data_IF_288754363718
#
_entry.id   IF_288754363718
#
_cell.length_a   1.000
_cell.length_b   1.000
_cell.length_c   1.000
_cell.angle_alpha   90.00
_cell.angle_beta   90.00
_cell.angle_gamma   90.00
#
_symmetry.space_group_name_H-M   'P 1'
#
loop_
_entity.id
_entity.type
_entity.pdbx_description
1 polymer ?
#
# COMPACT_ATOMS: atom_id res chain seq x y z
N UNK A 1 18.74 -8.62 -5.06
CA UNK A 1 18.05 -9.29 -6.16
C UNK A 1 17.13 -7.91 -6.64
N UNK A 2 16.14 -7.50 -5.97
CA UNK A 2 14.94 -6.77 -5.65
C UNK A 2 15.29 -4.94 -6.22
N UNK A 3 16.31 -4.34 -6.07
CA UNK A 3 16.97 -3.14 -6.42
C UNK A 3 17.49 -3.40 -7.79
N UNK A 4 18.05 -4.58 -8.18
CA UNK A 4 18.38 -4.33 -9.61
C UNK A 4 17.18 -4.36 -10.60
N UNK A 5 16.33 -5.44 -10.43
CA UNK A 5 15.32 -6.17 -10.82
C UNK A 5 14.21 -5.13 -10.78
N UNK A 6 13.50 -4.22 -9.77
CA UNK A 6 12.87 -3.27 -9.61
C UNK A 6 12.99 -2.10 -8.64
N UNK A 7 13.79 -1.17 -9.32
CA UNK A 7 14.13 0.16 -8.13
C UNK A 7 13.02 0.28 -7.38
N UNK A 8 12.02 1.03 -7.75
CA UNK A 8 10.90 1.22 -7.67
C UNK A 8 10.17 0.33 -6.14
N UNK A 9 9.73 -1.01 -6.43
CA UNK A 9 9.89 -1.93 -5.24
C UNK A 9 10.35 -1.65 -4.49
N UNK A 10 12.23 -1.67 -4.39
CA UNK A 10 13.00 -1.65 -3.48
C UNK A 10 12.81 -0.52 -2.56
N UNK A 11 12.66 0.80 -3.31
CA UNK A 11 12.40 1.91 -2.79
C UNK A 11 10.67 2.05 -1.54
N UNK A 12 9.83 1.52 -2.12
CA UNK A 12 8.28 1.55 -1.36
C UNK A 12 8.47 0.41 -0.50
N UNK A 13 9.35 -0.84 -0.23
CA UNK A 13 9.38 -1.86 0.80
C UNK A 13 10.32 -1.05 2.13
N UNK A 14 11.53 -0.20 1.50
CA UNK A 14 12.44 0.19 2.48
C UNK A 14 11.75 1.73 3.16
N UNK A 15 10.66 2.20 2.32
CA UNK A 15 9.96 3.42 3.40
C UNK A 15 8.72 2.67 3.58
N UNK A 16 7.99 1.73 3.21
CA UNK A 16 7.16 0.69 4.23
C UNK A 16 7.75 0.30 5.65
N UNK A 17 9.08 -0.27 5.42
CA UNK A 17 9.77 -0.84 6.67
C UNK A 17 9.71 0.24 7.55
N UNK A 18 9.77 1.67 7.58
CA UNK A 18 9.95 2.84 8.75
C UNK A 18 9.08 2.79 9.29
N UNK A 19 7.55 2.35 9.17
CA UNK A 19 6.72 1.64 9.97
C UNK A 19 6.14 0.40 10.51
N UNK A 20 7.28 -0.44 10.40
CA UNK A 20 7.29 -1.69 11.05
C UNK A 20 8.13 -1.60 11.99
N UNK A 21 7.69 -2.11 13.52
CA UNK A 21 9.30 -2.39 14.60
C UNK A 21 9.30 -3.73 14.83
N UNK A 22 10.41 -4.17 14.45
CA UNK A 22 11.26 -5.43 14.87
C UNK A 22 10.82 -6.15 13.58
N UNK A 23 10.83 -5.69 12.38
CA UNK A 23 10.10 -6.24 10.79
C UNK A 23 8.94 -7.04 10.91
N UNK A 24 7.85 -7.45 12.40
CA UNK A 24 6.74 -7.74 12.16
C UNK A 24 5.89 -7.15 13.12
N UNK A 25 5.94 -6.12 13.19
CA UNK A 25 4.50 -5.25 14.13
C UNK A 25 4.66 -3.81 13.29
N UNK A 26 3.16 -3.28 12.85
CA UNK A 26 2.89 -2.35 12.25
C UNK A 26 3.33 -0.99 13.26
N UNK A 27 3.26 -0.10 12.70
CA UNK A 27 3.40 0.86 13.65
C UNK A 27 2.33 2.74 12.77
N UNK A 28 1.63 2.32 11.84
CA UNK A 28 0.86 2.90 11.16
C UNK A 28 0.74 2.25 9.56
N UNK A 29 -0.67 2.47 9.06
CA UNK A 29 -1.34 2.15 8.04
C UNK A 29 -1.11 2.73 6.64
N UNK A 30 -0.98 2.22 5.50
CA UNK A 30 -0.13 2.44 4.50
C UNK A 30 -0.89 2.34 3.25
N UNK A 31 -1.06 3.41 2.04
CA UNK A 31 -2.06 3.28 0.96
C UNK A 31 -1.27 3.34 -0.09
N UNK A 32 -1.61 1.46 -0.47
CA UNK A 32 -0.22 1.71 -1.85
C UNK A 32 -1.06 1.86 -3.36
N UNK A 33 -0.84 2.72 -4.11
CA UNK A 33 -2.10 3.03 -5.50
C UNK A 33 -0.92 2.00 -6.64
N UNK A 34 -1.50 2.13 -7.55
CA UNK A 34 -0.96 1.44 -8.59
C UNK A 34 -2.62 1.54 -9.66
N UNK A 35 -2.00 2.08 -11.00
CA UNK A 35 -3.04 1.49 -11.90
C UNK A 35 -3.35 0.51 -12.34
N UNK A 36 -2.12 -0.15 -12.56
CA UNK A 36 -1.77 -1.32 -13.26
C UNK A 36 -1.77 -2.53 -11.77
N UNK A 37 -2.38 -3.45 -12.50
CA UNK A 37 -3.03 -4.60 -11.64
C UNK A 37 -2.09 -6.08 -11.70
N UNK A 38 -1.57 -5.76 -13.38
CA UNK A 38 -0.92 -7.28 -13.83
C UNK A 38 0.18 -6.86 -14.11
N UNK A 39 1.45 -7.77 -14.47
CA UNK A 39 2.61 -7.75 -14.42
C UNK A 39 3.29 -7.12 -13.82
N UNK A 40 3.41 -5.48 -13.48
CA UNK A 40 4.49 -4.75 -12.78
C UNK A 40 3.52 -3.87 -11.73
N UNK A 41 2.32 -4.27 -11.74
CA UNK A 41 1.77 -3.67 -10.86
C UNK A 41 1.20 -4.28 -9.28
N UNK A 42 0.09 -3.97 -8.90
CA UNK A 42 -0.29 -4.77 -7.79
C UNK A 42 -0.16 -5.84 -7.56
N UNK A 43 0.11 -7.15 -8.45
CA UNK A 43 0.18 -8.36 -8.47
C UNK A 43 1.23 -8.56 -8.02
N UNK A 44 2.24 -8.06 -9.30
CA UNK A 44 3.59 -8.22 -8.65
C UNK A 44 4.46 -7.49 -7.49
N UNK A 45 3.84 -6.45 -6.79
CA UNK A 45 3.93 -6.13 -5.37
C UNK A 45 3.24 -7.29 -4.30
N UNK A 46 2.32 -8.06 -4.71
CA UNK A 46 1.96 -8.72 -3.84
C UNK A 46 2.79 -9.85 -3.60
N UNK A 47 3.18 -10.28 -4.28
CA UNK A 47 4.42 -11.54 -4.65
C UNK A 47 5.88 -11.06 -3.75
N UNK A 48 6.16 -9.50 -3.75
CA UNK A 48 7.35 -8.99 -3.11
C UNK A 48 6.79 -8.85 -1.50
N UNK A 49 5.66 -8.48 -1.02
CA UNK A 49 4.95 -8.27 0.24
C UNK A 49 4.91 -9.98 0.82
N UNK A 50 4.53 -11.08 -0.09
CA UNK A 50 4.45 -12.19 0.48
C UNK A 50 6.03 -12.88 1.05
N UNK A 51 6.85 -12.63 -0.07
CA UNK A 51 8.37 -12.76 -0.07
C UNK A 51 9.03 -11.90 1.11
N UNK A 52 8.73 -10.77 1.91
CA UNK A 52 8.84 -10.07 2.78
C UNK A 52 8.13 -10.50 4.25
N UNK A 53 7.05 -11.54 4.38
CA UNK A 53 6.65 -12.12 5.54
C UNK A 53 5.20 -11.07 5.62
N UNK A 54 4.80 -10.54 4.56
CA UNK A 54 3.41 -10.07 4.60
C UNK A 54 1.97 -11.47 4.23
N UNK A 55 1.19 -11.37 4.65
CA UNK A 55 0.23 -12.65 4.68
C UNK A 55 -0.70 -11.87 4.34
N UNK A 56 -1.65 -11.90 2.85
CA UNK A 56 -2.51 -11.30 2.34
C UNK A 56 -4.11 -11.70 3.64
N UNK A 57 -5.05 -10.48 3.97
CA UNK A 57 -5.86 -10.82 4.74
C UNK A 57 -7.53 -10.97 3.43
N UNK A 58 -7.77 -12.12 3.71
CA UNK A 58 -8.83 -12.87 3.06
C UNK A 58 -10.36 -12.50 3.52
N UNK A 59 -11.11 -12.11 3.08
CA UNK A 59 -12.66 -11.33 3.95
C UNK A 59 -13.44 -13.22 3.72
N UNK A 60 -13.00 -13.95 3.01
CA UNK A 60 -13.91 -15.14 2.92
C UNK A 60 -13.26 -16.11 4.01
N UNK A 61 -11.96 -16.02 4.45
CA UNK A 61 -11.93 -17.22 5.68
C UNK A 61 -11.06 -15.85 7.07
N UNK A 62 -11.05 -15.31 6.79
CA UNK A 62 -10.86 -14.50 8.42
C UNK A 62 -11.52 -12.98 8.15
N UNK A 63 -12.05 -13.38 9.28
CA UNK A 63 -12.68 -11.64 10.12
C UNK A 63 -11.63 -10.71 10.75
N UNK A 64 -11.74 -9.51 10.80
CA UNK A 64 -11.27 -9.03 11.85
C UNK A 64 -11.45 -9.04 13.34
N UNK A 65 -12.52 -8.82 13.36
CA UNK A 65 -12.99 -9.73 15.11
C UNK A 65 -12.10 -10.58 15.47
N UNK A 66 -11.98 -11.89 14.76
CA UNK A 66 -11.22 -12.74 15.05
C UNK A 66 -9.97 -12.70 15.20
N UNK A 67 -9.35 -11.98 14.75
CA UNK A 67 -7.88 -11.48 14.48
C UNK A 67 -7.61 -11.05 15.59
N UNK A 68 -8.66 -9.72 16.48
CA UNK A 68 -8.32 -8.86 17.42
C UNK A 68 -8.62 -9.95 18.90
N UNK A 69 -9.55 -10.72 18.27
CA UNK A 69 -9.66 -11.98 19.80
C UNK A 69 -8.26 -12.78 19.97
N UNK A 70 -8.00 -13.24 19.23
CA UNK A 70 -6.84 -14.10 19.16
C UNK A 70 -5.04 -13.36 19.09
N UNK A 71 -6.08 -11.96 19.18
CA UNK A 71 -4.68 -11.40 19.01
C UNK A 71 -3.35 -11.08 18.07
N UNK A 72 -3.74 -11.83 16.85
CA UNK A 72 -2.92 -12.31 15.64
C UNK A 72 -2.68 -11.22 15.60
N UNK A 73 -1.39 -10.53 15.55
CA UNK A 73 -0.97 -9.43 14.98
C UNK A 73 0.30 -10.23 14.19
N UNK A 74 0.10 -9.71 12.66
CA UNK A 74 0.74 -9.89 11.42
C UNK A 74 1.13 -8.92 10.71
N UNK A 75 2.40 -8.73 9.59
CA UNK A 75 2.37 -7.82 8.76
C UNK A 75 1.06 -8.44 7.36
N UNK A 76 -0.06 -7.32 7.46
CA UNK A 76 -1.29 -8.00 6.94
C UNK A 76 -1.35 -6.72 5.38
N UNK A 77 -1.91 -7.48 4.16
CA UNK A 77 -2.26 -6.22 3.06
C UNK A 77 -3.65 -6.57 3.06
N UNK A 78 -4.32 -5.78 2.52
CA UNK A 78 -5.67 -6.05 1.77
C UNK A 78 -5.61 -5.30 0.58
N UNK A 79 -6.59 -5.66 -0.60
CA UNK A 79 -7.50 -5.20 -2.00
C UNK A 79 -8.23 -4.26 -2.30
N UNK A 80 -8.68 -3.34 -2.91
CA UNK A 80 -9.32 -2.93 -3.46
C UNK A 80 -9.35 -2.36 -4.83
N UNK A 81 -9.50 -3.41 -5.41
CA UNK A 81 -9.40 -3.53 -6.68
C UNK A 81 -10.43 -3.64 -7.76
N UNK A 82 -10.73 -3.93 -8.77
CA UNK A 82 -11.35 -4.10 -10.13
C UNK A 82 -12.09 -5.55 -9.35
N UNK A 83 -11.29 -6.61 -8.98
CA UNK A 83 -11.56 -8.09 -8.95
C UNK A 83 -12.21 -8.40 -7.91
N UNK A 84 -12.04 -8.07 -6.78
CA UNK A 84 -13.15 -8.22 -5.76
C UNK A 84 -14.55 -7.72 -5.90
N UNK A 85 -15.18 -8.28 -5.39
CA UNK A 85 -17.11 -8.45 -5.29
C UNK A 85 -17.02 -7.36 -4.36
N UNK A 86 -18.39 -6.37 -4.35
CA UNK A 86 -18.61 -5.55 -3.82
C UNK A 86 -18.64 -5.65 -2.17
N UNK A 87 -19.11 -6.96 -1.89
CA UNK A 87 -19.52 -7.48 -0.36
C UNK A 87 -17.34 -7.36 0.25
N UNK A 88 -16.63 -8.09 -0.69
CA UNK A 88 -15.32 -8.23 -0.09
C UNK A 88 -14.55 -7.03 -0.39
N UNK A 89 -14.84 -5.80 -1.22
CA UNK A 89 -14.50 -4.20 -0.97
C UNK A 89 -15.14 -4.10 0.31
N UNK A 90 -16.13 -4.14 0.68
CA UNK A 90 -17.17 -3.33 1.94
C UNK A 90 -16.27 -3.93 2.96
N UNK A 91 -16.16 -5.61 3.21
CA UNK A 91 -15.34 -6.42 4.02
C UNK A 91 -13.89 -5.56 4.54
N UNK A 92 -13.38 -5.74 3.27
CA UNK A 92 -11.82 -5.40 3.23
C UNK A 92 -11.31 -3.97 3.67
N UNK A 93 -12.42 -2.55 3.24
CA UNK A 93 -12.25 -1.55 3.63
C UNK A 93 -12.70 -1.22 5.42
N UNK A 94 -13.94 -2.11 5.78
CA UNK A 94 -14.34 -2.11 7.27
C UNK A 94 -13.25 -2.32 7.78
N UNK A 95 -12.67 -3.60 7.41
CA UNK A 95 -11.15 -4.27 8.32
C UNK A 95 -10.24 -3.33 8.36
N UNK A 96 -10.09 -2.69 7.56
CA UNK A 96 -8.84 -1.91 7.40
C UNK A 96 -8.81 -0.83 8.10
N UNK A 97 -10.05 -0.13 7.94
CA UNK A 97 -10.62 1.24 8.73
C UNK A 97 -11.24 0.55 10.31
N UNK A 98 -11.13 -0.26 10.36
CA UNK A 98 -11.39 -1.06 12.40
C UNK A 98 -10.39 -0.12 13.32
N UNK A 99 -11.79 0.24 14.19
CA UNK A 99 -10.50 0.94 15.51
C UNK A 99 -9.46 0.61 16.22
N UNK A 100 -9.85 -0.90 15.98
CA UNK A 100 -8.45 -1.53 17.42
C UNK A 100 -7.15 -1.60 15.98
N UNK A 101 -7.69 -1.56 14.27
CA UNK A 101 -6.21 -1.24 13.42
C UNK A 101 -6.05 -0.65 13.08
N UNK A 102 -5.52 0.60 14.43
CA UNK A 102 -5.84 2.12 14.09
C UNK A 102 -4.12 2.30 13.46
N UNK A 103 -3.22 1.65 14.05
CA UNK A 103 -1.74 1.51 13.99
C UNK A 103 -1.27 0.52 12.76
N UNK A 104 -2.19 -0.24 12.06
CA UNK A 104 -2.42 -1.17 11.09
C UNK A 104 -1.92 -2.81 11.93
N UNK A 105 -2.25 -2.60 12.95
CA UNK A 105 -1.62 -4.28 13.69
C UNK A 105 -2.37 -5.35 13.34
N UNK A 106 -3.40 -5.51 12.45
CA UNK A 106 -3.75 -6.99 11.67
C UNK A 106 -3.57 -6.35 10.43
N UNK A 107 -3.97 -5.29 9.63
CA UNK A 107 -3.98 -5.02 8.17
C UNK A 107 -3.19 -3.82 7.95
N UNK A 108 -1.73 -3.75 7.61
CA UNK A 108 -1.13 -2.50 7.34
C UNK A 108 -1.34 -1.76 6.28
N UNK A 109 -0.93 -2.50 4.99
CA UNK A 109 -1.52 -2.08 3.77
C UNK A 109 -2.56 -2.26 3.32
N UNK A 110 -3.31 -1.55 2.40
CA UNK A 110 -4.19 -1.44 1.35
C UNK A 110 -3.76 -0.82 0.11
N UNK A 111 -3.87 -2.18 -0.86
CA UNK A 111 -3.53 -1.79 -2.43
C UNK A 111 -4.60 -1.67 -3.21
N UNK A 112 -4.52 -0.19 -4.32
CA UNK A 112 -6.20 0.24 -4.61
C UNK A 112 -5.38 0.61 -6.10
N UNK A 113 -6.49 0.30 -6.32
CA UNK A 113 -6.17 0.53 -8.37
C UNK A 113 -7.73 1.92 -8.65
N UNK A 114 -7.28 2.16 -9.34
CA UNK A 114 -7.95 3.39 -10.16
C UNK A 114 -10.19 3.15 -9.76
N UNK A 115 -10.40 1.71 -10.36
CA UNK A 115 -11.01 1.06 -10.09
C UNK A 115 -11.69 0.90 -8.35
N UNK A 116 -11.01 0.58 -7.80
CA UNK A 116 -11.18 0.60 -6.10
C UNK A 116 -11.02 1.60 -5.46
N UNK A 117 -10.62 3.18 -6.05
CA UNK A 117 -10.69 4.11 -5.69
C UNK A 117 -11.84 5.22 -5.39
N UNK A 118 -12.64 4.88 -6.15
CA UNK A 118 -13.60 5.99 -6.02
C UNK A 118 -14.72 6.04 -4.19
N UNK A 119 -14.88 6.79 -4.12
CA UNK A 119 -16.06 7.00 -3.30
C UNK A 119 -15.50 6.36 -1.81
N UNK A 120 -14.56 6.10 -1.54
CA UNK A 120 -13.92 5.78 -0.19
C UNK A 120 -13.21 6.50 0.33
N UNK A 121 -13.29 6.21 2.06
CA UNK A 121 -12.58 6.45 2.85
C UNK A 121 -11.78 6.20 3.68
N UNK A 122 -10.54 6.46 4.03
CA UNK A 122 -9.95 5.36 4.64
C UNK A 122 -9.48 6.37 6.59
N UNK A 123 -8.85 5.70 7.08
CA UNK A 123 -8.42 6.49 8.55
C UNK A 123 -7.54 5.90 9.06
N UNK A 124 -6.81 6.82 9.51
CA UNK A 124 -5.21 6.55 9.87
C UNK A 124 -3.94 6.00 9.05
N UNK A 125 -4.64 6.71 8.08
CA UNK A 125 -2.99 6.29 7.23
C UNK A 125 -1.66 7.49 6.99
N UNK A 126 -0.89 6.70 7.19
CA UNK A 126 0.07 7.22 7.77
C UNK A 126 1.28 7.25 6.25
N UNK A 127 1.13 6.34 5.63
CA UNK A 127 1.97 6.77 4.43
C UNK A 127 0.94 6.75 3.47
N UNK A 128 1.44 7.24 2.20
CA UNK A 128 0.89 7.19 0.86
C UNK A 128 1.60 6.77 -0.61
N UNK A 129 1.56 5.56 -0.94
CA UNK A 129 2.93 5.71 -1.90
C UNK A 129 1.94 5.25 -3.57
N UNK A 130 2.25 6.47 -4.33
CA UNK A 130 1.89 6.30 -5.87
C UNK A 130 2.81 5.38 -6.95
N UNK A 131 2.96 4.51 -7.66
CA UNK A 131 3.76 3.64 -7.76
C UNK A 131 3.63 4.55 -9.51
N UNK A 132 3.08 4.96 -10.36
CA UNK A 132 2.99 5.19 -11.39
C UNK A 132 2.40 6.82 -11.03
N UNK A 133 3.24 8.06 -11.24
CA UNK A 133 3.06 9.31 -11.80
C UNK A 133 2.02 9.22 -13.19
N UNK A 134 1.05 9.90 -12.75
CA UNK A 134 0.19 10.69 -13.82
C UNK A 134 0.77 11.69 -14.53
N UNK A 135 0.38 11.60 -15.94
CA UNK A 135 0.69 12.96 -16.50
C UNK A 135 -0.32 13.96 -15.92
N UNK A 136 -1.27 14.11 -15.29
CA UNK A 136 -2.05 14.90 -14.84
C UNK A 136 -2.27 14.91 -13.66
N UNK A 137 -1.59 15.87 -12.43
CA UNK A 137 -1.40 16.20 -11.33
C UNK A 137 -2.64 16.05 -10.62
N UNK A 138 -3.95 16.24 -11.01
CA UNK A 138 -5.72 16.34 -10.37
C UNK A 138 -5.88 14.81 -9.64
N UNK A 139 -5.21 13.76 -10.63
CA UNK A 139 -5.48 12.18 -10.48
C UNK A 139 -4.72 11.64 -9.19
N UNK A 140 -3.56 12.61 -8.94
CA UNK A 140 -2.46 12.39 -8.11
C UNK A 140 -3.38 12.95 -6.37
N UNK A 141 -3.36 14.33 -7.04
CA UNK A 141 -4.30 14.58 -5.30
C UNK A 141 -5.32 13.99 -5.04
N UNK A 142 -6.33 13.23 -6.14
CA UNK A 142 -7.34 12.92 -5.92
C UNK A 142 -7.22 11.40 -4.68
N UNK A 143 -5.84 10.69 -5.29
CA UNK A 143 -5.56 9.93 -4.16
C UNK A 143 -4.90 9.94 -2.88
N UNK A 144 -4.55 10.89 -2.78
CA UNK A 144 -3.80 11.33 -1.52
C UNK A 144 -4.77 11.91 -1.09
N UNK A 145 -6.14 12.31 -1.73
CA UNK A 145 -7.35 12.98 -0.90
C UNK A 145 -8.18 11.56 -0.53
N UNK A 146 -7.90 10.38 -0.71
CA UNK A 146 -8.47 9.09 -0.03
C UNK A 146 -7.58 9.05 1.38
N UNK A 147 -6.69 9.00 1.64
CA UNK A 147 -5.86 8.87 2.67
C UNK A 147 -5.97 10.33 3.20
N UNK A 148 -6.06 11.55 2.81
CA UNK A 148 -5.52 12.65 3.88
C UNK A 148 -7.28 13.46 3.44
N UNK A 149 -8.13 13.03 4.47
CA UNK A 149 -9.59 13.65 4.41
C UNK A 149 -9.54 14.45 6.05
N UNK A 150 -10.33 15.37 5.74
CA UNK A 150 -11.08 16.15 7.20
C UNK A 150 -10.94 14.42 8.28
N UNK A 151 -10.65 15.01 9.42
CA UNK A 151 -11.02 14.12 10.63
C UNK A 151 -10.45 12.76 10.58
N UNK A 152 -9.76 12.08 9.45
CA UNK A 152 -9.37 10.84 8.94
C UNK A 152 -8.16 10.34 10.20
N UNK A 153 -7.46 11.62 10.57
CA UNK A 153 -6.44 10.79 11.51
C UNK A 153 -6.95 11.28 13.35
N UNK A 154 -8.04 11.59 13.61
CA UNK A 154 -8.71 11.96 15.04
C UNK A 154 -8.55 11.19 15.87
N UNK A 155 -8.40 9.77 15.94
CA UNK A 155 -8.36 8.94 16.74
C UNK A 155 -6.27 8.53 16.67
N UNK A 156 -5.61 9.12 16.30
CA UNK A 156 -4.02 9.17 16.53
C UNK A 156 -3.80 10.35 16.81
N UNK A 157 -2.15 10.17 18.31
CA UNK A 157 -2.44 11.65 18.79
C UNK A 157 -2.00 12.62 18.00
N UNK A 158 -1.73 13.98 18.62
CA UNK A 158 -1.34 14.94 17.67
C UNK A 158 0.08 15.09 16.96
N UNK A 159 1.03 14.28 17.34
CA UNK A 159 2.50 13.98 16.67
C UNK A 159 2.29 13.07 15.99
N UNK A 160 1.36 12.20 15.65
CA UNK A 160 1.30 11.09 14.85
C UNK A 160 0.27 11.66 13.63
N UNK A 161 -0.49 12.48 13.62
CA UNK A 161 -1.82 12.85 12.48
C UNK A 161 -1.00 13.81 11.10
N UNK A 162 0.22 12.92 10.99
CA UNK A 162 1.00 13.60 9.43
C UNK A 162 0.46 12.12 8.31
N UNK A 163 0.90 12.67 6.99
CA UNK A 163 0.63 11.28 6.23
C UNK A 163 2.20 12.40 5.18
N UNK A 164 2.76 10.87 4.83
CA UNK A 164 4.49 10.70 4.35
C UNK A 164 3.51 10.61 3.03
N UNK A 165 4.02 11.61 1.78
CA UNK A 165 3.24 11.27 0.39
C UNK A 165 4.53 11.42 -0.25
N UNK A 166 4.60 9.23 -1.26
CA UNK A 166 5.69 9.22 -2.26
C UNK A 166 5.10 9.17 -3.43
N UNK A 167 5.87 9.72 -4.47
CA UNK A 167 5.59 9.63 -6.20
C UNK A 167 6.79 9.25 -6.37
N UNK A 168 6.76 7.66 -7.42
CA UNK A 168 7.80 6.73 -7.71
C UNK A 168 7.78 7.30 -9.74
N UNK A 169 8.93 8.13 -9.35
CA UNK A 169 9.78 8.08 -10.73
C UNK A 169 10.72 7.06 -11.28
N UNK A 170 11.03 7.03 -12.32
CA UNK A 170 11.72 6.40 -12.94
C UNK A 170 12.58 7.38 -14.55
N UNK A 171 14.12 7.49 -14.16
CA UNK A 171 14.95 8.06 -14.57
C UNK A 171 16.28 7.29 -15.06
N UNK A 172 16.07 7.25 -16.52
CA UNK A 172 17.10 6.80 -17.01
C UNK A 172 18.26 7.61 -16.25
N UNK A 173 19.77 6.79 -15.88
CA UNK A 173 20.76 7.66 -16.31
C UNK A 173 21.42 8.74 -16.46
N UNK A 174 21.90 10.34 -16.49
CA UNK A 174 22.43 10.91 -17.72
C UNK A 174 23.14 10.46 -18.43
N UNK A 175 23.10 10.27 -19.88
CA UNK A 175 23.95 10.01 -20.74
C UNK A 175 23.68 8.55 -21.38
N UNK A 176 22.88 7.77 -20.48
CA UNK A 176 22.32 6.62 -20.84
C UNK A 176 21.63 6.22 -21.74
N UNK A 177 21.51 5.36 -23.19
CA UNK A 177 19.56 5.22 -23.80
C UNK A 177 18.95 3.93 -23.62
N UNK A 178 17.80 3.85 -23.49
CA UNK A 178 17.07 2.65 -23.37
C UNK A 178 17.43 1.42 -23.63
N UNK A 179 18.20 1.44 -24.59
CA UNK A 179 18.84 -0.03 -25.23
C UNK A 179 20.21 -0.36 -24.15
N UNK A 180 21.09 0.81 -23.82
CA UNK A 180 22.30 0.55 -23.31
C UNK A 180 22.21 0.05 -22.12
N UNK A 181 20.45 0.54 -21.00
CA UNK A 181 20.30 0.21 -19.67
C UNK A 181 19.50 -1.41 -20.13
N UNK A 182 18.80 -1.45 -21.17
CA UNK A 182 18.30 -3.00 -21.21
C UNK A 182 19.06 -4.16 -21.43
N UNK A 183 20.22 -3.29 -22.49
CA UNK A 183 21.20 -4.59 -22.73
C UNK A 183 22.35 -4.85 -21.61
N UNK A 184 22.35 -4.06 -20.45
CA UNK A 184 22.99 -4.09 -19.16
C UNK A 184 22.07 -5.03 -17.98
N UNK A 185 21.06 -4.90 -18.66
CA UNK A 185 19.90 -6.03 -17.45
C UNK A 185 19.87 -7.51 -17.72
N UNK A 186 20.47 -7.71 -19.55
CA UNK A 186 20.26 -8.77 -19.72
C UNK A 186 21.58 -9.75 -18.95
N UNK A 187 20.90 -10.95 -17.85
CA UNK A 187 21.51 -11.73 -17.29
C UNK A 187 21.44 -13.03 -18.12
#
# INVERSE_FOLDING_TARGET
KLKLYSPKFYEILTNIKKFTKDDEMSTGKILYYSDFRHDAGSEAFEKILIANGYEKFNSDEEDIDDLIETKSKKLRFTFLTGKESEQEKKINKESFNHKENIYGEYIQLILISSSGAEGISLFGVRQVHIMEPFWNYIRVDQVFGRAIRMRSHLDLPEDQRNVEQYLYLSFLPEGDTFDEVFQNMKI
#
